data_IF_866608058010
#
_entry.id   IF_866608058010
#
_cell.length_a   1.000
_cell.length_b   1.000
_cell.length_c   1.000
_cell.angle_alpha   90.00
_cell.angle_beta   90.00
_cell.angle_gamma   90.00
#
_symmetry.space_group_name_H-M   'P 1'
#
loop_
_entity.id
_entity.type
_entity.pdbx_description
1 polymer ?
#
# COMPACT_ATOMS: atom_id res chain seq x y z
N UNK A 1 -11.59 0.55 15.06
CA UNK A 1 -11.60 -0.19 15.50
C UNK A 1 -12.81 -1.60 14.99
N UNK A 2 -12.54 -1.35 13.83
CA UNK A 2 -13.57 -2.68 13.29
C UNK A 2 -13.17 -3.90 14.32
N UNK A 3 -14.21 -4.87 14.57
CA UNK A 3 -13.65 -6.03 14.97
C UNK A 3 -13.07 -6.52 14.07
N UNK A 4 -11.87 -7.62 14.48
CA UNK A 4 -11.06 -8.52 13.81
C UNK A 4 -12.29 -9.56 14.14
N UNK A 5 -13.53 -9.94 13.18
CA UNK A 5 -13.58 -11.33 13.54
C UNK A 5 -12.57 -12.46 12.78
N UNK A 6 -12.41 -13.30 14.57
CA UNK A 6 -11.72 -14.53 13.62
C UNK A 6 -12.21 -15.37 12.75
N UNK A 7 -11.51 -14.91 11.18
CA UNK A 7 -12.31 -15.97 10.79
C UNK A 7 -10.72 -17.19 10.55
N UNK A 8 -11.96 -18.70 10.47
CA UNK A 8 -11.17 -19.57 10.56
C UNK A 8 -10.14 -19.67 9.13
N UNK A 9 -9.00 -19.52 9.13
CA UNK A 9 -8.03 -19.32 8.35
C UNK A 9 -8.55 -20.63 7.64
N UNK A 10 -9.40 -21.22 6.39
CA UNK A 10 -8.75 -22.20 5.63
C UNK A 10 -7.56 -22.30 4.96
N UNK A 11 -6.52 -23.51 5.52
CA UNK A 11 -5.25 -23.70 4.88
C UNK A 11 -5.37 -24.94 3.66
N UNK A 12 -4.68 -25.04 2.32
CA UNK A 12 -4.54 -25.82 1.79
C UNK A 12 -4.25 -27.25 2.44
N UNK A 13 -3.38 -27.03 3.63
CA UNK A 13 -3.21 -28.23 4.03
C UNK A 13 -4.35 -28.81 4.98
N UNK A 14 -5.22 -28.03 5.29
CA UNK A 14 -6.76 -28.17 6.02
C UNK A 14 -7.47 -28.63 5.13
N UNK A 15 -7.30 -28.48 4.08
CA UNK A 15 -8.21 -29.14 2.91
C UNK A 15 -8.04 -30.50 2.17
N UNK A 16 -6.85 -30.75 2.83
CA UNK A 16 -6.17 -32.27 2.43
C UNK A 16 -6.48 -32.70 3.39
N UNK A 17 -6.32 -32.83 4.53
CA UNK A 17 -6.76 -33.61 5.40
C UNK A 17 -8.22 -33.94 4.97
N UNK A 18 -9.16 -32.98 5.00
CA UNK A 18 -10.69 -33.35 4.83
C UNK A 18 -10.65 -34.30 3.57
N UNK A 19 -9.90 -33.86 2.36
CA UNK A 19 -9.91 -34.61 1.29
C UNK A 19 -9.45 -35.66 1.25
N UNK A 20 -8.16 -36.47 2.04
CA UNK A 20 -7.98 -37.78 2.71
C UNK A 20 -8.94 -38.61 3.57
N UNK A 21 -9.64 -37.93 4.69
CA UNK A 21 -10.49 -38.30 5.27
C UNK A 21 -12.34 -38.87 4.16
N UNK A 22 -12.54 -38.21 3.30
CA UNK A 22 -13.16 -38.27 2.52
C UNK A 22 -13.07 -39.55 1.64
N UNK A 23 -11.77 -39.60 0.91
CA UNK A 23 -11.32 -40.78 0.32
C UNK A 23 -11.18 -42.48 1.19
N UNK A 24 -10.48 -42.11 2.73
CA UNK A 24 -11.07 -43.21 3.15
C UNK A 24 -12.58 -43.51 3.58
N UNK A 25 -12.94 -43.06 3.63
CA UNK A 25 -14.41 -42.98 3.94
C UNK A 25 -15.08 -43.68 3.05
N UNK A 26 -14.88 -43.66 1.52
CA UNK A 26 -15.53 -43.70 0.57
C UNK A 26 -14.91 -45.04 0.10
N UNK A 27 -13.18 -45.43 0.27
CA UNK A 27 -12.71 -46.69 0.27
C UNK A 27 -13.30 -47.82 1.53
N UNK A 28 -13.38 -47.39 2.52
CA UNK A 28 -14.04 -48.33 3.48
C UNK A 28 -15.83 -48.59 3.67
N UNK A 29 -16.14 -48.17 2.42
CA UNK A 29 -17.99 -48.30 2.18
C UNK A 29 -17.80 -49.51 1.58
N UNK A 30 -18.74 -50.51 2.22
CA UNK A 30 -19.09 -51.34 1.04
C UNK A 30 -19.54 -50.87 -0.77
N UNK A 31 -19.47 -51.97 -1.14
CA UNK A 31 -20.26 -51.97 -2.72
C UNK A 31 -21.16 -51.91 -2.59
N UNK A 32 -21.80 -50.51 -3.45
CA UNK A 32 -23.10 -50.07 -3.55
C UNK A 32 -24.25 -50.85 -3.80
N UNK A 33 -25.59 -51.62 -3.18
CA UNK A 33 -26.57 -52.20 -3.85
C UNK A 33 -27.59 -51.58 -4.29
N UNK A 34 -27.79 -50.81 -3.48
CA UNK A 34 -29.17 -49.99 -3.86
C UNK A 34 -28.72 -49.00 -4.38
N UNK A 35 -29.97 -48.16 -5.31
CA UNK A 35 -29.93 -47.23 -6.23
C UNK A 35 -29.69 -45.74 -5.20
N UNK A 36 -29.87 -45.73 -4.10
CA UNK A 36 -29.57 -44.33 -3.39
C UNK A 36 -28.34 -44.53 -2.67
N UNK A 37 -27.66 -46.10 -2.51
CA UNK A 37 -26.21 -45.80 -2.35
C UNK A 37 -25.20 -45.62 -3.19
N UNK A 38 -26.02 -45.87 -4.52
CA UNK A 38 -25.43 -45.54 -5.82
C UNK A 38 -25.23 -44.12 -5.64
N UNK A 39 -26.65 -42.93 -5.81
CA UNK A 39 -26.47 -41.82 -5.75
C UNK A 39 -25.74 -41.40 -4.45
N UNK A 40 -25.67 -41.68 -3.11
CA UNK A 40 -24.63 -41.42 -1.96
C UNK A 40 -23.16 -41.06 -2.03
N UNK A 41 -22.64 -42.10 -2.74
CA UNK A 41 -21.07 -42.81 -3.36
C UNK A 41 -21.10 -41.24 -4.59
N UNK A 42 -22.12 -40.97 -5.26
CA UNK A 42 -21.84 -40.01 -6.71
C UNK A 42 -21.91 -38.93 -5.91
N UNK A 43 -22.60 -38.55 -4.81
CA UNK A 43 -22.77 -37.05 -4.40
C UNK A 43 -20.81 -36.75 -3.90
N UNK A 44 -20.94 -37.97 -3.14
CA UNK A 44 -19.38 -37.73 -1.97
C UNK A 44 -18.46 -37.52 -3.15
N UNK A 45 -18.12 -38.43 -4.28
CA UNK A 45 -16.94 -38.28 -5.23
C UNK A 45 -17.05 -36.79 -5.95
N UNK A 46 -18.38 -36.23 -5.80
CA UNK A 46 -18.20 -34.84 -6.26
C UNK A 46 -18.21 -33.86 -5.55
N UNK A 47 -18.51 -33.74 -4.70
CA UNK A 47 -17.71 -32.97 -3.39
C UNK A 47 -16.29 -33.35 -2.92
N UNK A 48 -15.39 -34.25 -3.23
CA UNK A 48 -14.28 -34.27 -3.15
C UNK A 48 -13.92 -33.83 -4.23
N UNK A 49 -14.04 -34.21 -5.50
CA UNK A 49 -13.69 -33.34 -7.01
C UNK A 49 -13.74 -31.88 -6.49
N UNK A 50 -15.20 -31.20 -6.10
CA UNK A 50 -14.89 -29.55 -5.59
C UNK A 50 -13.64 -29.41 -4.63
N UNK A 51 -13.30 -29.97 -3.63
CA UNK A 51 -12.69 -29.48 -2.90
C UNK A 51 -11.29 -29.62 -3.46
N UNK A 52 -10.63 -30.77 -4.02
CA UNK A 52 -9.39 -30.71 -5.02
C UNK A 52 -9.58 -29.36 -5.76
N UNK A 53 -10.38 -28.87 -6.14
CA UNK A 53 -10.57 -27.84 -7.27
C UNK A 53 -10.29 -26.44 -6.48
N UNK A 54 -10.93 -26.30 -5.00
CA UNK A 54 -10.51 -25.44 -3.77
C UNK A 54 -9.27 -25.30 -3.89
N UNK A 55 -8.94 -26.50 -3.33
CA UNK A 55 -7.59 -26.57 -2.98
C UNK A 55 -6.27 -25.87 -3.87
N UNK A 56 -6.82 -26.52 -4.77
CA UNK A 56 -5.80 -26.16 -5.94
C UNK A 56 -5.53 -24.59 -6.06
N UNK A 57 -7.11 -24.04 -5.77
CA UNK A 57 -7.23 -22.68 -6.50
C UNK A 57 -6.47 -22.06 -5.12
N UNK A 58 -6.55 -22.59 -3.48
CA UNK A 58 -5.78 -21.62 -2.70
C UNK A 58 -4.51 -22.10 -2.62
N UNK A 59 -4.17 -22.81 -3.12
CA UNK A 59 -2.68 -22.88 -3.18
C UNK A 59 -2.01 -22.04 -4.15
N UNK A 60 -3.21 -21.57 -5.35
CA UNK A 60 -2.73 -21.06 -6.23
C UNK A 60 -2.64 -19.22 -5.85
N UNK A 61 -3.51 -18.90 -5.01
CA UNK A 61 -3.37 -17.37 -3.98
C UNK A 61 -2.66 -17.89 -3.43
N UNK A 62 -2.23 -18.71 -2.58
CA UNK A 62 -0.61 -18.75 -1.66
C UNK A 62 0.31 -18.35 -2.36
N UNK A 63 0.53 -18.89 -3.60
CA UNK A 63 1.72 -18.53 -4.42
C UNK A 63 1.85 -17.06 -5.06
N UNK A 64 0.17 -16.97 -5.21
CA UNK A 64 0.44 -15.33 -5.68
C UNK A 64 0.36 -14.62 -4.82
N UNK A 65 0.06 -14.45 -3.17
CA UNK A 65 0.37 -13.62 -2.03
C UNK A 65 1.69 -13.75 -2.12
N UNK A 66 2.38 -14.67 -2.14
CA UNK A 66 4.04 -15.05 -1.74
C UNK A 66 4.88 -14.79 -3.30
N UNK A 67 4.33 -14.55 -4.30
CA UNK A 67 4.79 -13.78 -5.27
C UNK A 67 4.79 -11.95 -4.87
N UNK A 68 3.79 -11.61 -4.91
CA UNK A 68 2.98 -10.23 -4.61
C UNK A 68 3.74 -9.40 -3.35
N UNK A 69 3.90 -10.03 -2.73
CA UNK A 69 4.88 -9.72 -0.60
C UNK A 69 4.31 -8.78 -0.50
N UNK A 70 5.06 -7.42 -0.14
CA UNK A 70 4.51 -6.15 0.05
C UNK A 70 3.92 -5.38 -0.66
N UNK A 71 3.71 -5.59 -2.14
CA UNK A 71 3.80 -5.08 -3.44
C UNK A 71 2.06 -4.86 -3.47
N UNK A 72 1.28 -4.28 -3.89
CA UNK A 72 -0.15 -4.62 -4.69
C UNK A 72 -0.48 -5.27 -6.16
N UNK A 73 0.56 -5.35 -6.70
CA UNK A 73 0.30 -5.71 -8.17
C UNK A 73 1.91 -6.87 -8.82
N UNK A 74 2.01 -7.43 -9.45
CA UNK A 74 2.81 -8.06 -10.41
C UNK A 74 2.60 -8.16 -11.69
N UNK A 75 3.54 -8.10 -12.71
CA UNK A 75 3.53 -8.79 -14.05
C UNK A 75 3.32 -10.23 -14.15
N UNK A 76 2.78 -10.59 -15.01
CA UNK A 76 2.77 -12.36 -15.01
C UNK A 76 4.13 -12.43 -15.74
N UNK A 77 4.27 -12.14 -16.53
CA UNK A 77 5.90 -12.35 -17.28
C UNK A 77 7.15 -11.41 -16.58
N UNK A 78 7.31 -10.88 -15.69
CA UNK A 78 8.07 -10.36 -14.88
C UNK A 78 7.35 -9.95 -13.59
N UNK A 79 7.58 -10.97 -12.77
CA UNK A 79 6.80 -10.71 -11.04
C UNK A 79 7.70 -9.39 -10.37
N UNK A 80 8.87 -9.20 -10.90
CA UNK A 80 9.69 -7.59 -10.25
C UNK A 80 8.36 -6.32 -10.82
N UNK A 81 7.68 -6.56 -11.68
CA UNK A 81 7.81 -5.54 -12.27
C UNK A 81 6.25 -4.89 -12.13
N UNK A 82 5.54 -3.91 -11.60
CA UNK A 82 4.28 -3.34 -10.84
C UNK A 82 3.42 -2.80 -11.88
N UNK A 83 2.27 -3.00 -11.90
CA UNK A 83 1.13 -1.67 -13.02
C UNK A 83 1.07 -0.45 -12.04
N UNK A 84 1.78 0.24 -12.91
CA UNK A 84 1.90 2.18 -12.95
C UNK A 84 1.36 2.15 -13.95
N UNK A 85 0.99 3.83 -14.02
CA UNK A 85 0.34 4.48 -14.70
C UNK A 85 1.85 5.13 -15.33
N UNK A 86 1.44 4.64 -17.06
CA UNK A 86 2.57 5.36 -17.74
C UNK A 86 2.22 6.62 -18.25
N UNK A 87 3.59 7.82 -18.17
CA UNK A 87 3.43 8.99 -18.74
C UNK A 87 2.71 9.19 -20.61
N UNK A 88 2.98 7.98 -21.19
CA UNK A 88 2.17 7.29 -22.27
C UNK A 88 1.16 7.24 -22.12
N UNK A 89 0.22 7.67 -21.67
CA UNK A 89 -1.35 7.35 -21.95
C UNK A 89 -1.94 8.42 -22.92
N UNK A 90 -1.44 7.82 -23.91
CA UNK A 90 -2.22 7.88 -25.07
C UNK A 90 -3.76 7.92 -25.05
N UNK A 91 -4.10 7.25 -24.94
CA UNK A 91 -5.31 7.07 -24.51
C UNK A 91 -6.44 7.58 -23.46
N UNK A 92 -5.83 8.36 -22.34
CA UNK A 92 -6.30 8.63 -21.61
C UNK A 92 -7.57 7.50 -20.88
N UNK A 93 -7.00 6.60 -20.95
CA UNK A 93 -8.31 5.44 -20.65
C UNK A 93 -7.48 5.06 -19.03
N UNK A 94 -6.71 5.47 -18.29
CA UNK A 94 -6.01 4.78 -17.04
C UNK A 94 -5.33 3.99 -17.15
N UNK A 95 -5.58 3.09 -18.03
CA UNK A 95 -4.67 1.58 -18.09
C UNK A 95 -3.23 1.51 -17.85
N UNK A 96 -3.29 1.20 -16.67
CA UNK A 96 -1.96 0.42 -15.87
C UNK A 96 -1.34 -0.76 -16.28
N UNK A 97 0.28 0.02 -17.00
CA UNK A 97 1.26 -1.09 -17.29
C UNK A 97 2.14 -1.66 -16.27
N UNK A 98 2.45 -2.75 -16.67
CA UNK A 98 3.63 -3.01 -15.75
C UNK A 98 4.92 -2.38 -16.03
N UNK A 99 5.75 -2.00 -14.94
CA UNK A 99 6.76 -0.67 -15.31
C UNK A 99 7.76 -0.78 -13.79
N UNK A 100 8.57 0.00 -14.04
CA UNK A 100 9.45 -0.14 -13.01
C UNK A 100 9.26 1.65 -12.74
N UNK A 101 9.90 2.42 -11.53
CA UNK A 101 10.29 3.48 -11.34
C UNK A 101 11.23 3.92 -11.36
N UNK A 102 12.00 4.50 -12.43
CA UNK A 102 13.08 4.69 -12.68
C UNK A 102 13.82 6.30 -12.28
N UNK A 103 14.35 5.99 -10.98
CA UNK A 103 15.32 7.07 -10.07
C UNK A 103 16.43 7.69 -11.10
N UNK A 104 16.96 8.74 -11.24
CA UNK A 104 18.21 9.12 -12.20
C UNK A 104 18.45 10.60 -10.86
N UNK A 105 19.67 10.81 -10.54
CA UNK A 105 20.64 11.68 -9.94
C UNK A 105 21.73 12.38 -10.80
N UNK A 106 21.54 13.24 -10.95
CA UNK A 106 22.57 14.11 -12.01
C UNK A 106 23.40 15.19 -11.07
N UNK A 107 24.50 15.63 -11.34
CA UNK A 107 25.60 16.40 -10.72
C UNK A 107 26.62 16.54 -12.32
N UNK A 108 26.47 18.17 -12.09
CA UNK A 108 27.14 19.03 -13.68
C UNK A 108 27.53 17.86 -14.98
N UNK A 109 26.12 18.03 -15.52
CA UNK A 109 25.64 17.00 -16.57
C UNK A 109 25.96 15.59 -16.23
N UNK A 110 26.47 15.01 -15.40
CA UNK A 110 26.90 13.49 -15.37
C UNK A 110 25.15 12.98 -14.78
N UNK A 111 25.57 11.72 -14.72
CA UNK A 111 24.68 10.60 -14.14
C UNK A 111 24.87 9.95 -13.03
N UNK A 112 24.90 10.66 -11.59
CA UNK A 112 25.91 10.48 -10.54
C UNK A 112 25.13 8.87 -9.71
N UNK A 113 23.74 8.75 -9.88
CA UNK A 113 23.00 7.64 -9.23
C UNK A 113 22.46 7.78 -10.18
N UNK A 114 21.84 5.61 -10.46
CA UNK A 114 20.19 5.69 -10.67
C UNK A 114 19.83 4.44 -9.98
N UNK A 115 18.51 4.35 -9.90
CA UNK A 115 17.61 3.41 -9.39
C UNK A 115 16.51 2.85 -9.80
N UNK A 116 16.36 1.27 -9.56
CA UNK A 116 15.02 1.20 -9.94
C UNK A 116 13.66 0.93 -9.07
N UNK A 117 12.98 1.26 -8.88
CA UNK A 117 12.06 1.04 -8.08
C UNK A 117 10.27 0.39 -8.31
N UNK A 118 10.29 -0.55 -7.55
CA UNK A 118 8.67 -1.28 -8.14
C UNK A 118 7.32 -0.53 -7.22
N UNK A 119 7.87 0.70 -6.09
CA UNK A 119 7.03 1.67 -6.16
C UNK A 119 6.88 2.39 -7.01
N UNK A 120 5.39 2.87 -6.88
CA UNK A 120 4.49 3.74 -8.20
C UNK A 120 4.63 5.33 -7.32
N UNK A 121 5.11 5.32 -6.43
CA UNK A 121 4.91 6.43 -5.67
C UNK A 121 5.99 6.86 -5.43
N UNK A 122 6.93 8.16 -5.87
CA UNK A 122 8.49 8.76 -6.39
C UNK A 122 8.55 9.12 -4.47
N UNK A 123 7.58 9.48 -3.96
CA UNK A 123 7.97 10.13 -2.09
C UNK A 123 8.57 8.90 -0.97
N UNK A 124 8.14 7.55 -1.48
CA UNK A 124 8.70 6.52 -1.14
C UNK A 124 9.96 5.60 -1.26
N UNK A 125 10.04 6.14 -2.34
CA UNK A 125 11.43 5.81 -3.03
C UNK A 125 12.58 6.43 -2.54
N UNK A 126 12.48 8.18 -2.48
CA UNK A 126 13.65 8.94 -1.85
C UNK A 126 14.52 8.63 -0.80
N UNK A 127 14.15 8.18 0.43
CA UNK A 127 14.99 7.23 1.16
C UNK A 127 15.74 6.15 0.49
N UNK A 128 15.39 5.28 0.44
CA UNK A 128 16.21 3.89 -0.35
C UNK A 128 17.26 4.89 -1.66
N UNK A 129 17.07 5.72 -2.03
CA UNK A 129 17.86 5.98 -3.36
C UNK A 129 18.72 7.31 -2.75
N UNK A 130 18.47 8.01 -1.78
CA UNK A 130 19.70 8.51 -0.82
C UNK A 130 20.30 7.63 -0.17
N UNK A 131 20.05 6.45 0.20
CA UNK A 131 20.62 5.40 1.12
C UNK A 131 21.80 4.96 0.18
N UNK A 132 21.53 4.73 -1.23
CA UNK A 132 22.06 3.75 -2.41
C UNK A 132 22.95 4.92 -2.79
N UNK A 133 22.95 5.98 -2.64
CA UNK A 133 23.68 6.90 -2.89
C UNK A 133 25.42 6.77 -2.25
N UNK A 134 24.57 7.08 -1.05
CA UNK A 134 25.41 6.85 0.16
C UNK A 134 26.34 5.57 0.22
N UNK A 135 25.86 4.36 -0.08
CA UNK A 135 26.27 3.06 -0.15
C UNK A 135 27.27 3.13 -1.05
N UNK A 136 27.06 3.79 -2.18
CA UNK A 136 27.96 4.01 -3.57
C UNK A 136 29.06 4.91 -3.24
N UNK A 137 28.93 6.23 -2.63
CA UNK A 137 30.21 7.27 -2.02
C UNK A 137 30.82 7.56 -0.86
N UNK A 138 30.27 6.56 -0.29
CA UNK A 138 30.19 6.47 1.27
C UNK A 138 30.26 8.03 1.96
N UNK A 139 29.16 8.77 1.66
CA UNK A 139 29.14 9.89 1.46
C UNK A 139 27.31 10.16 1.43
N UNK A 140 26.27 10.97 1.96
CA UNK A 140 25.12 11.55 1.34
C UNK A 140 25.45 12.67 0.73
N UNK A 141 24.55 13.27 -0.41
CA UNK A 141 24.60 14.60 -1.09
C UNK A 141 24.37 15.66 -0.23
N UNK A 142 25.27 16.76 -0.44
CA UNK A 142 25.42 17.50 0.24
C UNK A 142 23.62 18.75 0.13
N UNK A 143 23.18 18.73 -0.71
CA UNK A 143 22.44 19.53 -1.12
C UNK A 143 21.72 18.51 -2.30
N UNK A 144 20.08 18.12 -1.78
CA UNK A 144 18.88 17.56 -2.84
C UNK A 144 18.11 18.32 -3.48
N UNK A 145 17.91 18.51 -4.68
CA UNK A 145 16.89 19.14 -5.59
C UNK A 145 16.08 18.14 -6.41
N UNK A 146 14.88 18.26 -5.64
CA UNK A 146 13.76 17.31 -6.34
C UNK A 146 12.48 17.96 -6.82
N UNK A 147 11.69 17.60 -7.40
CA UNK A 147 10.40 18.42 -7.79
C UNK A 147 9.48 17.80 -6.57
N UNK A 148 8.11 18.05 -6.82
CA UNK A 148 7.29 18.11 -5.40
C UNK A 148 6.61 16.52 -4.91
N UNK A 149 6.64 15.87 -5.78
CA UNK A 149 6.71 14.73 -6.02
C UNK A 149 7.30 13.19 -4.81
N UNK A 150 8.39 14.64 -4.53
CA UNK A 150 9.14 13.80 -3.33
C UNK A 150 9.02 14.10 -2.13
N UNK A 151 8.20 15.36 -2.13
CA UNK A 151 8.14 16.00 -0.60
C UNK A 151 7.03 15.64 0.41
N UNK A 152 7.37 15.35 1.25
CA UNK A 152 7.36 14.29 2.54
C UNK A 152 7.66 14.40 3.74
N UNK A 153 7.25 14.69 4.75
CA UNK A 153 7.67 14.98 6.05
C UNK A 153 8.96 14.50 6.76
N UNK A 154 8.38 12.73 6.19
CA UNK A 154 9.73 11.45 6.39
C UNK A 154 10.61 12.13 5.58
N UNK A 155 10.77 12.36 3.83
CA UNK A 155 11.68 12.77 3.59
C UNK A 155 12.18 13.74 3.75
N UNK A 156 12.23 15.28 4.50
CA UNK A 156 12.93 16.27 4.58
C UNK A 156 13.31 15.71 5.71
N UNK A 157 12.98 15.07 7.10
CA UNK A 157 13.63 14.79 7.93
C UNK A 157 14.69 13.53 8.11
N UNK A 158 14.59 12.81 6.96
CA UNK A 158 15.48 11.93 6.87
C UNK A 158 16.63 12.60 6.11
N UNK A 159 15.90 13.74 5.31
CA UNK A 159 17.61 14.67 5.01
C UNK A 159 17.83 15.97 5.92
N UNK A 160 17.08 15.87 6.47
CA UNK A 160 17.81 16.72 8.08
C UNK A 160 18.92 16.26 8.95
N UNK A 161 18.36 14.68 8.96
CA UNK A 161 18.96 13.75 10.27
C UNK A 161 20.13 13.18 9.24
N UNK A 162 20.61 13.47 7.79
CA UNK A 162 21.89 13.39 6.98
C UNK A 162 22.57 14.68 6.35
N UNK A 163 22.20 15.39 7.55
CA UNK A 163 22.84 16.98 7.26
C UNK A 163 22.80 16.93 5.23
N UNK A 164 21.76 16.47 4.72
CA UNK A 164 21.55 17.28 3.52
C UNK A 164 20.55 18.67 3.43
N UNK A 165 21.08 19.47 2.62
CA UNK A 165 19.90 21.19 2.44
C UNK A 165 19.27 19.91 1.66
N UNK A 166 18.21 20.19 2.06
CA UNK A 166 16.96 20.01 0.62
C UNK A 166 16.15 20.97 0.38
N UNK A 167 16.15 21.11 -1.17
CA UNK A 167 15.25 21.83 -2.23
C UNK A 167 14.42 21.41 -2.95
N UNK A 168 13.54 20.59 -2.06
CA UNK A 168 12.26 19.72 -2.63
C UNK A 168 11.28 20.66 -2.34
N UNK A 169 9.86 20.85 -3.07
CA UNK A 169 8.83 21.35 -2.80
C UNK A 169 8.03 20.24 -2.51
N UNK A 170 7.30 21.08 -1.33
CA UNK A 170 5.61 20.17 -0.61
C UNK A 170 4.86 20.31 -1.81
N UNK A 171 4.34 18.97 -1.57
CA UNK A 171 2.75 18.66 -2.60
C UNK A 171 1.90 20.13 -2.99
N UNK A 172 1.64 20.88 -1.69
CA UNK A 172 0.69 21.43 -2.26
C UNK A 172 1.56 23.68 -2.62
N UNK A 173 2.82 23.30 -2.71
CA UNK A 173 3.71 24.73 -3.35
C UNK A 173 3.10 24.95 -4.27
N UNK A 174 2.70 24.46 -5.66
CA UNK A 174 2.32 24.87 -6.58
C UNK A 174 0.83 25.72 -6.22
N UNK A 175 0.06 24.67 -5.97
CA UNK A 175 -1.36 24.92 -5.82
C UNK A 175 -1.71 26.22 -4.75
N UNK A 176 -0.87 26.23 -4.22
CA UNK A 176 -0.91 27.44 -2.89
C UNK A 176 -0.49 28.82 -3.88
N UNK A 177 -0.13 29.16 -4.84
CA UNK A 177 0.48 30.05 -5.97
C UNK A 177 -0.84 30.82 -6.97
N UNK A 178 -1.79 29.67 -6.98
CA UNK A 178 -2.67 30.43 -8.08
C UNK A 178 -4.06 31.37 -7.37
N UNK A 179 -3.97 32.49 -7.91
CA UNK A 179 -4.41 33.89 -7.52
C UNK A 179 -5.90 33.37 -7.01
N UNK A 180 -6.88 32.06 -6.76
CA UNK A 180 -7.91 31.31 -6.31
C UNK A 180 -7.78 30.72 -5.66
N UNK A 181 -6.65 30.36 -4.80
CA UNK A 181 -6.42 29.39 -3.95
C UNK A 181 -6.90 29.92 -2.81
N UNK A 182 -7.91 28.91 -1.80
CA UNK A 182 -8.30 29.05 -0.29
C UNK A 182 -8.29 28.05 -0.03
N UNK A 183 -7.46 28.31 1.32
CA UNK A 183 -6.88 27.25 2.15
C UNK A 183 -8.21 26.83 2.63
N UNK A 184 -8.01 25.20 2.43
CA UNK A 184 -9.31 24.57 3.39
C UNK A 184 -8.94 24.67 4.78
N UNK A 185 -9.50 25.51 6.02
CA UNK A 185 -9.56 25.06 7.23
C UNK A 185 -9.42 23.82 7.93
N UNK A 186 -9.96 22.59 7.34
CA UNK A 186 -10.28 21.39 7.52
C UNK A 186 -9.18 20.64 7.14
N UNK A 187 -7.77 21.18 6.40
CA UNK A 187 -6.63 20.37 6.09
C UNK A 187 -5.61 20.57 7.28
N UNK A 188 -5.06 19.82 7.53
CA UNK A 188 -4.10 19.18 8.04
C UNK A 188 -2.83 20.51 8.32
N UNK A 189 -2.80 21.09 6.96
CA UNK A 189 -1.43 22.03 6.37
C UNK A 189 -2.39 24.00 7.07
N UNK A 190 -3.93 23.52 7.21
CA UNK A 190 -3.95 24.88 7.85
C UNK A 190 -4.65 25.18 9.53
N UNK A 191 -3.92 23.71 10.10
CA UNK A 191 -4.03 23.67 11.62
C UNK A 191 -3.59 24.57 12.31
N UNK A 192 -3.53 25.47 12.98
CA UNK A 192 -2.34 26.48 14.00
C UNK A 192 -1.71 25.19 15.13
N UNK A 193 -0.69 24.82 15.11
CA UNK A 193 0.29 23.97 16.06
C UNK A 193 -0.06 24.94 17.21
N UNK A 194 0.09 24.69 18.78
CA UNK A 194 0.65 25.23 19.51
C UNK A 194 1.64 24.41 20.19
N UNK A 195 3.10 25.19 20.08
CA UNK A 195 4.22 24.21 20.48
C UNK A 195 4.42 23.61 22.46
N UNK A 196 3.46 24.41 22.79
CA UNK A 196 3.64 24.54 24.07
C UNK A 196 3.17 23.36 24.91
N UNK A 197 1.92 22.99 24.19
CA UNK A 197 0.93 22.09 25.03
C UNK A 197 0.86 20.45 23.61
N UNK A 198 1.68 20.73 22.68
CA UNK A 198 1.55 19.24 21.70
C UNK A 198 0.28 19.26 20.77
N UNK A 199 -0.90 20.37 20.74
CA UNK A 199 -1.89 20.13 19.52
C UNK A 199 -1.71 21.03 18.60
N UNK A 200 -2.32 20.15 17.92
CA UNK A 200 -3.05 21.21 16.68
C UNK A 200 -4.40 21.18 16.71
N UNK A 201 -4.89 22.80 16.36
CA UNK A 201 -6.37 22.95 16.29
C UNK A 201 -6.89 24.11 14.78
N UNK A 202 -8.16 23.67 14.85
CA UNK A 202 -8.22 24.19 13.16
C UNK A 202 -9.27 25.67 13.62
N UNK A 203 -9.22 26.41 13.03
CA UNK A 203 -9.76 28.20 13.94
C UNK A 203 -11.22 28.10 13.52
N UNK A 204 -12.34 27.55 12.79
CA UNK A 204 -14.02 27.50 12.95
C UNK A 204 -14.28 26.95 14.24
N UNK A 205 -13.37 26.25 14.93
CA UNK A 205 -13.38 25.82 16.47
C UNK A 205 -13.40 26.51 17.60
N UNK A 206 -13.09 28.11 17.13
CA UNK A 206 -12.96 28.79 18.33
C UNK A 206 -13.80 29.83 18.24
N UNK A 207 -14.91 29.95 17.55
CA UNK A 207 -16.35 31.19 17.72
C UNK A 207 -17.14 29.81 18.37
N UNK A 208 -16.98 28.41 18.68
CA UNK A 208 -18.30 27.51 19.06
C UNK A 208 -17.72 27.44 20.55
N UNK A 209 -16.34 27.30 20.63
CA UNK A 209 -15.81 26.91 21.98
C UNK A 209 -15.95 28.30 22.76
N UNK A 210 -15.54 29.36 22.28
CA UNK A 210 -15.79 30.59 23.25
C UNK A 210 -16.86 30.96 23.17
N UNK A 211 -17.83 30.76 22.86
CA UNK A 211 -19.66 31.05 22.78
C UNK A 211 -19.94 30.20 23.83
N UNK A 212 -19.16 28.83 24.31
CA UNK A 212 -19.87 27.59 24.81
C UNK A 212 -19.34 27.56 26.38
N UNK A 213 -18.22 28.58 26.16
CA UNK A 213 -17.48 28.51 27.40
C UNK A 213 -17.78 30.13 27.69
N UNK A 214 -18.40 31.31 27.39
CA UNK A 214 -18.73 32.46 27.99
C UNK A 214 -20.30 32.82 28.11
N UNK A 215 -21.05 31.02 27.74
CA UNK A 215 -22.19 30.88 28.05
C UNK A 215 -22.34 30.52 29.66
N UNK A 216 -21.18 29.52 29.71
CA UNK A 216 -21.56 28.97 30.92
C UNK A 216 -20.30 29.40 31.69
N UNK A 217 -19.85 30.57 31.64
CA UNK A 217 -19.84 31.68 33.14
C UNK A 217 -20.74 32.39 32.69
N UNK A 218 -21.68 32.87 31.54
CA UNK A 218 -23.05 33.92 32.39
C UNK A 218 -24.23 32.87 33.22
N UNK A 219 -23.61 31.55 33.22
CA UNK A 219 -24.69 30.84 33.46
C UNK A 219 -24.39 30.60 35.11
N UNK A 220 -23.30 31.35 35.97
CA UNK A 220 -22.89 31.31 37.37
C UNK A 220 -23.04 32.62 37.96
#
# INVERSE_FOLDING_TARGET
NAAKTEGVEFTAALLDEISEELNKSLESAPEPKTKEEKQAVRTKKKQLKELEKKRNKLQEYDQHLEIMGERNSYSKTDPDATFMHMKEDAMQNGQTKPGYNLQIATENQFITNFALYANRTDTLALPSFLESFNSRYHRYAKTVVADSGYGSEENYLFMDVHNMEAYVKYNYFHKEQHPRYTPNPFCPASLYYNKEQDFYFSTPLYFIYRIIRYLLQLCR
#
